data_IF_244581127048
#
_entry.id   IF_244581127048
#
_cell.length_a   1.000
_cell.length_b   1.000
_cell.length_c   1.000
_cell.angle_alpha   90.00
_cell.angle_beta   90.00
_cell.angle_gamma   90.00
#
_symmetry.space_group_name_H-M   'P 1'
#
loop_
_entity.id
_entity.type
_entity.pdbx_description
1 polymer ?
#
# COMPACT_ATOMS: atom_id res chain seq x y z
N UNK A 1 -80.47 -35.43 3.74
CA UNK A 1 -79.77 -35.10 5.07
C UNK A 1 -78.46 -34.75 4.32
N UNK A 2 -78.48 -33.32 4.08
CA UNK A 2 -76.55 -33.33 3.70
C UNK A 2 -76.05 -32.72 4.68
N UNK A 3 -74.79 -33.72 5.01
CA UNK A 3 -73.84 -32.91 6.25
C UNK A 3 -73.00 -32.20 5.12
N UNK A 4 -72.83 -30.78 5.79
CA UNK A 4 -71.92 -29.93 5.49
C UNK A 4 -70.68 -29.95 6.37
N UNK A 5 -69.33 -30.38 5.75
CA UNK A 5 -68.20 -30.23 6.81
C UNK A 5 -67.92 -28.61 6.58
N UNK A 6 -67.76 -28.03 7.67
CA UNK A 6 -67.30 -26.88 8.20
C UNK A 6 -65.91 -27.28 8.73
N UNK A 7 -64.71 -27.17 7.72
CA UNK A 7 -62.96 -27.16 8.36
C UNK A 7 -62.76 -25.78 8.60
N UNK A 8 -61.97 -25.57 9.81
CA UNK A 8 -61.65 -24.15 10.47
C UNK A 8 -60.58 -23.93 9.64
N UNK A 9 -60.89 -22.34 9.49
CA UNK A 9 -59.43 -21.51 8.13
C UNK A 9 -58.52 -21.80 9.26
N UNK A 10 -58.01 -21.58 10.59
CA UNK A 10 -57.09 -21.00 11.65
C UNK A 10 -55.91 -21.61 11.00
N UNK A 11 -55.60 -22.95 11.27
CA UNK A 11 -54.04 -23.02 10.82
C UNK A 11 -53.46 -23.05 9.53
N UNK A 12 -54.00 -22.47 8.61
CA UNK A 12 -53.89 -21.81 7.76
C UNK A 12 -52.60 -20.48 7.37
N UNK A 13 -53.76 -19.73 8.14
CA UNK A 13 -53.13 -18.32 8.55
C UNK A 13 -51.74 -18.21 9.13
N UNK A 14 -51.65 -18.88 10.04
CA UNK A 14 -50.28 -19.74 10.80
C UNK A 14 -49.40 -20.32 9.99
N UNK A 15 -49.47 -21.07 9.36
CA UNK A 15 -48.13 -21.44 8.50
C UNK A 15 -48.11 -20.29 7.62
N UNK A 16 -48.84 -19.66 7.01
CA UNK A 16 -48.54 -17.98 6.16
C UNK A 16 -48.12 -17.01 6.74
N UNK A 17 -48.19 -16.93 8.17
CA UNK A 17 -47.24 -16.12 9.13
C UNK A 17 -46.16 -16.20 9.40
N UNK A 18 -45.82 -17.67 9.93
CA UNK A 18 -44.49 -18.56 10.30
C UNK A 18 -43.70 -18.49 8.61
N UNK A 19 -44.37 -18.48 7.60
CA UNK A 19 -43.28 -18.51 6.40
C UNK A 19 -42.60 -17.01 6.24
N UNK A 20 -43.52 -16.35 6.46
CA UNK A 20 -43.50 -14.57 6.20
C UNK A 20 -42.32 -14.30 6.91
N UNK A 21 -42.00 -14.57 8.09
CA UNK A 21 -41.47 -14.46 9.07
C UNK A 21 -40.03 -14.97 8.90
N UNK A 22 -39.93 -16.50 8.48
CA UNK A 22 -38.95 -17.04 7.80
C UNK A 22 -38.20 -16.06 7.38
N UNK A 23 -39.14 -16.30 5.89
CA UNK A 23 -38.28 -14.91 4.75
C UNK A 23 -38.06 -14.40 4.27
N UNK A 24 -38.58 -13.39 5.77
CA UNK A 24 -38.43 -11.97 6.32
C UNK A 24 -37.26 -11.87 7.15
N UNK A 25 -36.87 -12.86 7.59
CA UNK A 25 -35.74 -13.12 8.77
C UNK A 25 -34.10 -13.22 7.98
N UNK A 26 -34.65 -14.18 6.28
CA UNK A 26 -33.16 -14.31 6.14
C UNK A 26 -33.10 -13.74 5.00
N UNK A 27 -34.38 -12.44 4.19
CA UNK A 27 -34.04 -11.24 3.64
C UNK A 27 -33.52 -10.63 4.34
N UNK A 28 -33.59 -10.06 5.05
CA UNK A 28 -32.49 -9.57 6.47
C UNK A 28 -31.39 -9.60 6.79
N UNK A 29 -30.70 -10.68 6.90
CA UNK A 29 -29.72 -10.99 6.94
C UNK A 29 -28.66 -11.67 5.54
N UNK A 30 -29.62 -11.46 4.22
CA UNK A 30 -28.72 -11.51 3.22
C UNK A 30 -28.60 -10.29 3.36
N UNK A 31 -29.63 -8.84 2.77
CA UNK A 31 -29.17 -7.76 3.21
C UNK A 31 -28.15 -7.07 4.16
N UNK A 32 -28.19 -7.64 5.06
CA UNK A 32 -27.45 -7.05 5.77
C UNK A 32 -26.14 -7.75 6.08
N UNK A 33 -25.72 -8.91 5.35
CA UNK A 33 -24.89 -9.80 4.33
C UNK A 33 -24.30 -8.77 2.77
N UNK A 34 -25.04 -8.88 3.04
CA UNK A 34 -24.75 -7.30 1.15
C UNK A 34 -23.83 -6.39 1.52
N UNK A 35 -24.86 -5.30 3.03
CA UNK A 35 -24.73 -4.41 3.35
C UNK A 35 -22.84 -4.40 3.70
N UNK A 36 -22.97 -5.12 4.83
CA UNK A 36 -21.41 -5.20 4.88
C UNK A 36 -20.21 -5.65 4.12
N UNK A 37 -20.76 -6.45 2.88
CA UNK A 37 -19.95 -6.95 1.73
C UNK A 37 -19.52 -5.25 0.98
N UNK A 38 -20.53 -5.15 0.59
CA UNK A 38 -20.43 -3.66 0.22
C UNK A 38 -19.50 -2.69 0.66
N UNK A 39 -19.91 -2.42 2.32
CA UNK A 39 -19.04 -1.71 3.37
C UNK A 39 -18.04 -2.14 3.09
N UNK A 40 -17.70 -3.35 2.81
CA UNK A 40 -15.86 -4.08 3.39
C UNK A 40 -15.32 -3.74 1.54
N UNK A 41 -15.83 -4.16 0.79
CA UNK A 41 -15.90 -2.99 -1.10
C UNK A 41 -15.57 -1.71 -1.11
N UNK A 42 -16.13 -1.14 -0.22
CA UNK A 42 -15.77 0.49 -0.45
C UNK A 42 -15.06 1.09 0.71
N UNK A 43 -14.63 -0.09 1.36
CA UNK A 43 -13.32 0.03 2.32
C UNK A 43 -11.89 -0.43 1.68
N UNK A 44 -11.86 -1.26 0.56
CA UNK A 44 -10.61 -1.15 0.10
C UNK A 44 -10.48 -0.06 -1.19
N UNK A 45 -9.74 0.99 -0.31
CA UNK A 45 -9.81 2.00 -0.33
C UNK A 45 -9.19 2.73 -1.99
N UNK A 46 -10.07 3.51 -2.51
CA UNK A 46 -9.67 3.81 -3.81
C UNK A 46 -8.34 4.53 -4.09
N UNK A 47 -7.71 3.93 -4.80
CA UNK A 47 -6.48 3.94 -5.63
C UNK A 47 -6.08 5.17 -5.54
N UNK A 48 -5.29 6.13 -4.95
CA UNK A 48 -4.72 7.64 -5.04
C UNK A 48 -3.61 7.47 -5.71
N UNK A 49 -3.38 8.90 -6.77
CA UNK A 49 -2.26 9.13 -7.08
C UNK A 49 -1.22 9.96 -6.14
N UNK A 50 0.08 9.35 -6.03
CA UNK A 50 0.79 10.10 -4.91
C UNK A 50 1.53 11.80 -5.39
N UNK A 51 0.86 12.19 -6.88
CA UNK A 51 1.35 13.36 -7.73
C UNK A 51 1.65 14.82 -6.70
N UNK A 52 2.71 14.84 -7.00
CA UNK A 52 3.12 16.46 -6.44
C UNK A 52 3.38 17.57 -7.63
N UNK A 53 3.20 18.64 -7.42
CA UNK A 53 2.60 19.92 -7.80
C UNK A 53 3.56 21.17 -7.30
N UNK A 54 4.93 21.54 -8.15
CA UNK A 54 5.72 22.47 -7.75
C UNK A 54 4.99 23.65 -8.84
N UNK A 55 3.94 24.68 -7.89
CA UNK A 55 3.49 25.74 -7.86
C UNK A 55 3.85 26.86 -7.77
N UNK A 56 5.11 26.89 -7.25
CA UNK A 56 5.74 28.14 -7.26
C UNK A 56 7.05 28.22 -6.48
N UNK A 57 8.24 28.45 -7.25
CA UNK A 57 9.53 28.44 -7.19
C UNK A 57 10.30 28.71 -5.79
N UNK A 58 10.89 28.00 -4.40
CA UNK A 58 11.07 28.22 -3.56
C UNK A 58 10.17 27.53 -2.60
N UNK A 59 8.76 27.37 -2.76
CA UNK A 59 8.12 26.87 -2.27
C UNK A 59 8.07 25.41 -1.83
N UNK A 60 7.31 24.75 -1.18
CA UNK A 60 7.00 23.45 -0.94
C UNK A 60 6.13 22.61 -1.90
N UNK A 61 6.49 21.40 -2.29
CA UNK A 61 5.52 21.33 -3.74
C UNK A 61 3.86 20.78 -2.51
N UNK A 62 3.18 21.47 -3.24
CA UNK A 62 1.61 20.27 -3.07
C UNK A 62 1.15 19.07 -3.28
N UNK A 63 1.10 17.90 -2.47
CA UNK A 63 0.60 16.46 -2.90
C UNK A 63 -0.98 16.14 -3.25
N UNK A 64 -1.39 15.35 -3.79
CA UNK A 64 -2.82 15.22 -4.08
C UNK A 64 -3.38 14.99 -2.18
N UNK A 65 -2.19 14.30 -1.59
CA UNK A 65 -2.74 14.41 0.25
C UNK A 65 -2.17 14.90 1.11
N UNK A 66 -2.64 15.84 2.04
CA UNK A 66 -2.17 16.53 2.92
C UNK A 66 -0.88 15.86 3.45
N UNK A 67 0.18 16.50 4.05
CA UNK A 67 1.42 16.13 4.83
C UNK A 67 0.50 15.73 6.35
N UNK A 68 -0.37 16.37 6.80
CA UNK A 68 -1.25 15.67 7.76
C UNK A 68 -2.10 14.49 7.72
N UNK A 69 -2.38 14.45 6.43
CA UNK A 69 -3.06 13.46 5.85
C UNK A 69 -2.83 12.04 5.75
N UNK A 70 -0.97 11.99 5.26
CA UNK A 70 -0.35 11.09 5.23
C UNK A 70 0.26 10.09 6.22
N UNK A 71 0.59 11.63 7.03
CA UNK A 71 1.42 11.35 8.57
C UNK A 71 1.02 10.61 9.52
N UNK A 72 -0.18 10.11 9.29
CA UNK A 72 -1.16 9.22 10.23
C UNK A 72 -0.63 7.77 9.69
N UNK A 73 0.06 7.39 8.65
CA UNK A 73 0.19 6.41 8.05
C UNK A 73 1.62 6.52 7.69
N UNK A 74 2.71 7.31 8.70
CA UNK A 74 3.79 7.57 8.34
C UNK A 74 4.45 7.52 6.92
N UNK A 75 3.47 8.00 6.17
CA UNK A 75 3.76 8.45 4.62
C UNK A 75 4.26 10.35 4.55
N UNK A 76 4.95 10.44 3.79
CA UNK A 76 5.53 11.87 3.52
C UNK A 76 6.29 11.98 2.30
N UNK A 77 5.96 12.84 1.70
CA UNK A 77 6.45 13.65 0.38
C UNK A 77 7.33 14.96 0.38
N UNK A 78 7.46 15.60 1.84
CA UNK A 78 8.05 16.69 2.18
C UNK A 78 8.05 16.75 3.69
N UNK A 79 9.15 17.03 4.10
CA UNK A 79 9.33 17.70 5.77
C UNK A 79 8.46 18.86 5.83
N UNK A 80 8.01 18.92 7.09
CA UNK A 80 7.00 19.90 7.61
C UNK A 80 8.03 21.23 8.08
N UNK A 81 8.73 22.17 7.70
CA UNK A 81 10.08 22.98 8.07
C UNK A 81 9.81 23.73 7.16
N UNK A 82 10.51 25.10 7.23
CA UNK A 82 11.03 26.15 6.53
C UNK A 82 12.64 26.27 6.38
N UNK A 83 13.40 25.16 6.53
CA UNK A 83 14.68 24.82 6.11
C UNK A 83 14.91 25.10 4.44
N UNK A 84 15.57 25.11 3.67
CA UNK A 84 16.17 25.33 2.86
C UNK A 84 16.35 23.25 2.49
N UNK A 85 15.71 22.66 2.20
CA UNK A 85 16.18 21.19 2.39
C UNK A 85 15.94 20.62 0.73
N UNK A 86 16.88 19.60 0.16
CA UNK A 86 16.30 18.99 -0.59
C UNK A 86 16.79 17.28 -0.46
N UNK A 87 15.85 16.55 -0.74
CA UNK A 87 16.32 15.00 -0.33
C UNK A 87 16.24 14.48 -1.58
N UNK A 88 17.14 13.59 -2.11
CA UNK A 88 17.51 12.86 -3.37
C UNK A 88 17.29 11.60 -3.10
N UNK A 89 16.19 11.23 -4.41
CA UNK A 89 15.70 10.25 -4.16
C UNK A 89 15.82 9.66 -5.31
N UNK A 90 15.90 8.20 -5.72
CA UNK A 90 16.13 7.31 -7.02
C UNK A 90 15.45 5.98 -7.02
N UNK A 91 14.49 6.12 -8.14
CA UNK A 91 14.01 4.44 -8.11
C UNK A 91 14.70 3.61 -8.84
N UNK A 92 14.98 2.51 -8.49
CA UNK A 92 16.09 1.81 -9.50
C UNK A 92 15.43 0.18 -9.93
N UNK A 93 14.98 0.38 -10.91
CA UNK A 93 14.32 -1.33 -11.40
C UNK A 93 15.35 -2.09 -12.62
N UNK A 94 15.65 -1.31 -13.06
CA UNK A 94 16.50 -1.53 -13.91
C UNK A 94 18.04 -0.95 -14.09
N UNK A 95 18.99 -1.65 -14.36
CA UNK A 95 19.98 -1.05 -14.72
C UNK A 95 20.36 -0.99 -16.38
N UNK A 96 20.97 0.46 -16.34
CA UNK A 96 21.22 0.81 -17.86
C UNK A 96 22.78 1.09 -18.35
N UNK A 97 23.37 1.44 -16.88
CA UNK A 97 24.82 2.02 -17.11
C UNK A 97 24.95 3.79 -16.55
N UNK A 98 23.65 4.04 -15.84
CA UNK A 98 23.41 5.19 -15.38
C UNK A 98 23.92 5.33 -13.64
N UNK A 99 23.57 4.26 -13.16
CA UNK A 99 23.81 3.88 -11.66
C UNK A 99 25.20 4.36 -11.23
N UNK A 100 26.13 3.33 -11.65
CA UNK A 100 27.61 3.81 -11.30
C UNK A 100 28.01 5.54 -11.78
N UNK A 101 27.47 5.92 -12.58
CA UNK A 101 27.65 7.24 -13.08
C UNK A 101 27.03 8.48 -11.94
N UNK A 102 25.70 7.82 -11.45
CA UNK A 102 24.58 8.56 -10.64
C UNK A 102 25.91 8.56 -8.96
N UNK A 103 26.30 7.62 -8.48
CA UNK A 103 26.73 7.10 -7.71
C UNK A 103 28.30 7.71 -7.70
N UNK A 104 28.74 7.95 -8.53
CA UNK A 104 30.27 9.12 -8.90
C UNK A 104 29.83 10.35 -9.04
N UNK A 105 28.65 11.15 -9.20
CA UNK A 105 28.42 12.37 -8.97
C UNK A 105 28.13 12.68 -7.55
N UNK A 106 27.25 11.40 -6.94
CA UNK A 106 27.02 11.80 -5.79
C UNK A 106 28.17 11.41 -4.55
N UNK A 107 29.02 11.19 -4.94
CA UNK A 107 29.82 11.08 -4.39
C UNK A 107 30.86 12.05 -4.46
N UNK A 108 31.43 12.53 -5.39
CA UNK A 108 32.13 13.40 -5.74
C UNK A 108 32.00 15.12 -4.95
N UNK A 109 30.58 14.88 -4.89
CA UNK A 109 29.43 15.75 -4.02
C UNK A 109 29.48 15.77 -2.55
N UNK A 110 29.82 14.51 -2.64
CA UNK A 110 29.52 14.30 -0.43
C UNK A 110 28.03 14.18 -0.36
N UNK A 111 27.04 13.93 -1.31
CA UNK A 111 25.66 14.04 -0.86
C UNK A 111 25.28 12.72 -0.74
N UNK A 112 24.42 12.61 0.47
CA UNK A 112 23.72 11.12 0.73
C UNK A 112 22.34 11.10 -0.63
N UNK A 113 21.97 10.19 -0.50
CA UNK A 113 21.02 9.79 -1.17
C UNK A 113 20.03 8.67 -0.75
N UNK A 114 18.86 7.88 -1.34
CA UNK A 114 18.18 7.27 -0.80
C UNK A 114 17.73 6.62 -2.27
N UNK A 115 18.04 5.22 -2.12
CA UNK A 115 17.77 4.33 -3.27
C UNK A 115 16.34 3.38 -3.01
N UNK A 116 15.60 3.49 -3.85
CA UNK A 116 14.34 2.77 -3.42
C UNK A 116 14.67 1.69 -4.37
N UNK A 117 14.71 0.24 -4.24
CA UNK A 117 15.10 -0.48 -5.44
C UNK A 117 14.17 -1.85 -5.45
N UNK A 118 13.78 -2.39 -6.16
CA UNK A 118 13.14 -3.66 -6.79
C UNK A 118 14.10 -4.76 -6.74
N UNK A 119 13.24 -5.96 -6.30
CA UNK A 119 14.18 -7.09 -5.73
C UNK A 119 14.84 -7.62 -7.07
N UNK A 120 14.51 -7.18 -8.44
CA UNK A 120 15.46 -7.83 -9.32
C UNK A 120 16.56 -6.97 -9.93
N UNK A 121 16.54 -5.97 -9.31
CA UNK A 121 17.43 -4.63 -9.48
C UNK A 121 18.71 -5.49 -8.43
N UNK A 122 18.70 -5.52 -6.88
CA UNK A 122 19.37 -6.25 -5.78
C UNK A 122 20.18 -7.65 -6.84
N UNK A 123 19.51 -8.63 -7.21
CA UNK A 123 19.65 -9.75 -7.70
C UNK A 123 20.97 -9.57 -9.02
N UNK A 124 20.50 -8.86 -9.63
CA UNK A 124 21.21 -8.42 -11.11
C UNK A 124 22.46 -7.16 -10.70
N UNK A 125 22.24 -6.75 -9.83
CA UNK A 125 23.30 -5.70 -9.62
C UNK A 125 23.99 -5.62 -7.86
N UNK A 126 24.19 -6.90 -7.67
CA UNK A 126 25.12 -6.80 -5.93
C UNK A 126 25.81 -6.08 -5.71
N UNK A 127 26.80 -5.31 -6.58
CA UNK A 127 27.86 -4.77 -6.53
C UNK A 127 27.29 -3.22 -6.39
N UNK A 128 26.68 -2.91 -6.66
CA UNK A 128 25.96 -1.75 -6.84
C UNK A 128 25.09 -1.41 -5.52
N UNK A 129 24.47 -2.15 -4.76
CA UNK A 129 24.15 -1.99 -3.78
C UNK A 129 24.97 -2.07 -2.66
N UNK A 130 26.54 -2.92 -2.43
CA UNK A 130 27.38 -3.15 -1.78
C UNK A 130 27.70 -1.37 -1.53
N UNK A 131 27.48 -0.74 -3.01
CA UNK A 131 28.49 0.72 -3.24
C UNK A 131 27.71 1.20 -2.61
N UNK A 132 26.29 1.42 -2.96
CA UNK A 132 25.23 2.38 -2.11
C UNK A 132 25.70 2.35 -0.62
N UNK A 133 25.75 1.78 0.06
CA UNK A 133 26.00 1.05 1.52
C UNK A 133 27.12 1.72 1.58
N UNK A 134 28.14 1.18 1.19
CA UNK A 134 29.06 1.63 1.40
C UNK A 134 29.79 3.05 1.17
N UNK A 135 28.80 3.80 0.56
CA UNK A 135 29.16 5.35 0.01
C UNK A 135 28.19 6.41 1.15
N UNK A 136 27.51 5.28 1.77
CA UNK A 136 26.52 6.28 2.93
C UNK A 136 25.77 6.44 2.34
N UNK A 137 24.83 5.86 1.42
CA UNK A 137 23.84 5.71 0.66
C UNK A 137 22.28 5.14 1.20
N UNK A 138 21.47 5.50 1.75
CA UNK A 138 19.99 4.36 2.25
C UNK A 138 19.49 4.04 1.18
N UNK A 139 19.45 2.26 1.46
CA UNK A 139 18.76 1.11 0.37
C UNK A 139 17.39 1.11 0.93
N UNK A 140 16.03 1.75 0.02
CA UNK A 140 15.15 1.45 0.47
C UNK A 140 14.25 0.66 -0.18
N UNK A 141 13.37 0.44 -0.13
CA UNK A 141 12.49 -0.99 -0.71
C UNK A 141 11.33 -0.63 -1.41
N UNK A 142 11.40 -1.16 -2.60
CA UNK A 142 10.53 -0.57 -4.28
C UNK A 142 9.58 -1.55 -4.14
N UNK A 143 9.32 -2.98 -3.63
CA UNK A 143 8.72 -4.17 -3.78
C UNK A 143 9.67 -4.89 -4.55
N UNK A 144 9.36 -6.62 -4.68
CA UNK A 144 10.06 -7.46 -5.19
C UNK A 144 9.77 -7.80 -6.75
N UNK A 145 8.87 -6.99 -7.29
CA UNK A 145 8.18 -7.17 -8.54
C UNK A 145 7.41 -6.44 -9.00
N UNK A 146 7.53 -5.13 -8.41
CA UNK A 146 6.91 -3.87 -9.07
C UNK A 146 5.68 -3.59 -9.54
N UNK A 147 4.60 -4.78 -8.82
CA UNK A 147 3.24 -4.45 -9.07
C UNK A 147 2.36 -3.23 -8.45
N UNK A 148 1.39 -3.04 -9.29
CA UNK A 148 0.15 -1.83 -8.45
C UNK A 148 0.21 -2.66 -6.98
N UNK A 149 0.47 -1.67 -6.04
CA UNK A 149 0.26 -2.38 -4.47
C UNK A 149 -0.85 -2.41 -4.18
N UNK A 150 -2.05 -0.95 -4.81
CA UNK A 150 -2.86 -0.72 -4.35
C UNK A 150 -4.15 -2.02 -4.42
N UNK A 151 -4.22 -2.36 -5.17
CA UNK A 151 -4.95 -3.85 -5.60
C UNK A 151 -4.32 -4.79 -4.78
N UNK A 152 -3.55 -4.78 -3.95
CA UNK A 152 -3.24 -5.59 -3.07
C UNK A 152 -4.31 -5.59 -1.43
N UNK A 153 -4.87 -6.57 -1.14
CA UNK A 153 -6.26 -6.11 0.29
C UNK A 153 -5.22 -7.36 1.03
N UNK A 154 -4.24 -8.24 0.82
CA UNK A 154 -4.33 -9.32 1.89
C UNK A 154 -3.02 -8.90 2.58
N UNK A 155 -2.39 -8.88 3.91
CA UNK A 155 -1.68 -8.65 4.50
C UNK A 155 -0.06 -9.31 4.29
N UNK A 156 -0.37 -10.53 4.53
CA UNK A 156 0.81 -11.47 3.64
C UNK A 156 1.11 -11.58 2.32
N UNK A 157 0.30 -11.14 1.33
CA UNK A 157 0.80 -11.02 0.29
C UNK A 157 1.70 -9.12 0.01
N UNK A 158 1.10 -8.59 0.76
CA UNK A 158 1.96 -7.30 0.76
C UNK A 158 3.00 -7.36 1.32
N UNK A 159 3.32 -8.20 2.92
CA UNK A 159 4.26 -8.20 3.23
C UNK A 159 5.50 -9.24 2.65
N UNK A 160 4.89 -10.17 1.88
CA UNK A 160 5.81 -11.50 0.90
C UNK A 160 6.50 -10.05 0.07
N UNK A 161 5.75 -8.75 -1.00
CA UNK A 161 6.54 -7.83 -1.51
C UNK A 161 8.01 -7.32 -0.93
N UNK A 162 7.28 -6.51 0.13
CA UNK A 162 8.54 -6.28 1.01
C UNK A 162 9.37 -7.20 1.74
N UNK A 163 8.91 -8.00 2.37
CA UNK A 163 9.89 -9.42 3.50
C UNK A 163 10.96 -9.68 1.86
N UNK A 164 10.57 -10.12 0.56
CA UNK A 164 11.24 -10.48 -0.30
C UNK A 164 12.69 -9.69 -0.53
N UNK A 165 12.44 -8.30 -0.99
CA UNK A 165 13.76 -7.52 -1.34
C UNK A 165 14.58 -7.02 0.47
N UNK A 166 13.52 -6.88 1.64
CA UNK A 166 14.53 -7.48 2.26
C UNK A 166 15.90 -8.48 2.52
N UNK A 167 15.48 -9.95 2.66
CA UNK A 167 15.91 -10.90 2.22
C UNK A 167 17.26 -10.92 1.41
N UNK A 168 16.73 -10.47 0.22
CA UNK A 168 17.83 -10.15 -0.94
C UNK A 168 18.45 -9.24 -0.52
N UNK A 169 18.54 -8.16 0.33
CA UNK A 169 19.10 -7.40 1.12
C UNK A 169 20.27 -7.32 1.64
N UNK A 170 19.99 -8.04 2.32
CA UNK A 170 20.51 -8.71 3.76
C UNK A 170 21.78 -9.92 3.25
N UNK A 171 20.75 -10.60 2.45
CA UNK A 171 21.61 -11.52 1.60
C UNK A 171 23.04 -11.00 0.81
N UNK A 172 22.78 -9.82 0.11
CA UNK A 172 24.34 -8.89 -0.45
C UNK A 172 24.72 -8.27 0.27
N UNK A 173 24.45 -7.58 1.53
CA UNK A 173 24.74 -6.68 2.04
C UNK A 173 25.17 -7.21 3.68
N UNK A 174 24.81 -8.19 4.38
CA UNK A 174 24.66 -9.03 5.74
C UNK A 174 24.21 -7.92 6.87
N UNK A 175 23.37 -7.25 6.33
CA UNK A 175 22.60 -6.03 7.21
C UNK A 175 21.14 -5.62 6.74
N UNK A 176 20.65 -5.29 7.96
CA UNK A 176 19.12 -5.48 7.58
C UNK A 176 18.76 -4.07 6.90
N UNK A 177 17.42 -4.20 6.19
CA UNK A 177 17.10 -2.96 5.30
C UNK A 177 16.39 -2.20 5.90
N UNK A 178 17.27 -0.85 5.97
CA UNK A 178 16.17 0.30 6.32
C UNK A 178 14.59 0.05 5.70
N UNK A 179 14.00 0.34 7.07
CA UNK A 179 12.13 0.21 7.12
C UNK A 179 11.79 1.97 6.09
N UNK A 180 12.50 2.27 4.44
CA UNK A 180 11.58 2.90 4.00
C UNK A 180 11.28 2.13 2.59
N UNK A 181 9.59 2.79 2.31
CA UNK A 181 8.91 2.11 1.15
C UNK A 181 8.38 3.03 0.09
N UNK A 182 8.87 2.63 -0.36
CA UNK A 182 8.06 3.64 -2.34
C UNK A 182 6.77 2.60 -2.92
N UNK A 183 5.74 2.83 -2.85
CA UNK A 183 4.81 2.07 -3.61
C UNK A 183 5.00 2.52 -4.97
N UNK A 184 5.05 1.62 -5.87
CA UNK A 184 5.56 1.19 -6.96
C UNK A 184 4.49 2.32 -8.61
N UNK A 185 4.85 2.73 -9.16
CA UNK A 185 3.94 3.42 -9.66
C UNK A 185 3.47 5.09 -9.25
N UNK A 186 3.74 5.48 -8.23
CA UNK A 186 3.32 6.61 -7.40
C UNK A 186 1.45 6.45 -6.84
N UNK A 187 1.42 4.78 -6.83
CA UNK A 187 -0.01 4.83 -6.24
C UNK A 187 -0.51 3.75 -5.17
N UNK A 188 -0.98 4.33 -4.40
CA UNK A 188 -1.24 3.74 -3.07
C UNK A 188 -2.51 3.86 -2.58
N UNK A 189 -2.84 3.10 -1.60
CA UNK A 189 -4.23 2.85 -0.81
C UNK A 189 -4.09 3.18 0.61
N UNK A 190 -4.92 3.82 1.36
CA UNK A 190 -4.83 3.70 2.86
C UNK A 190 -4.43 2.71 3.55
N UNK A 191 -5.42 1.53 2.78
CA UNK A 191 -5.03 0.14 3.21
C UNK A 191 -3.85 -0.17 2.99
N UNK A 192 -2.96 -0.12 2.28
CA UNK A 192 -1.74 -0.39 1.68
C UNK A 192 -0.35 0.15 2.74
N UNK A 193 -0.84 1.55 2.96
CA UNK A 193 -0.11 2.62 4.13
C UNK A 193 -0.24 2.11 5.20
N UNK A 194 -1.50 1.39 6.00
CA UNK A 194 -1.76 1.04 6.89
C UNK A 194 -1.06 -0.02 7.09
N UNK A 195 -1.16 -1.42 6.04
CA UNK A 195 -0.27 -2.42 6.47
C UNK A 195 1.20 -1.82 6.12
N UNK A 196 1.75 -1.10 5.60
CA UNK A 196 3.48 -0.51 5.30
C UNK A 196 3.85 -0.33 6.81
N UNK A 197 2.56 0.59 7.69
CA UNK A 197 2.98 1.52 8.78
C UNK A 197 3.40 0.40 10.07
N UNK A 198 2.33 -0.59 9.67
CA UNK A 198 1.86 -2.09 11.13
C UNK A 198 3.43 -2.76 10.38
N UNK A 199 3.79 -3.18 9.38
CA UNK A 199 5.32 -3.41 9.24
C UNK A 199 6.74 -2.55 9.78
N UNK A 200 6.13 -1.27 9.85
CA UNK A 200 6.96 -0.80 10.48
C UNK A 200 8.12 0.22 9.57
N UNK A 201 7.46 0.42 8.45
CA UNK A 201 7.95 1.21 7.45
C UNK A 201 7.10 2.42 7.70
N UNK A 202 8.34 3.60 7.03
CA UNK A 202 7.88 4.75 6.59
C UNK A 202 7.77 4.59 5.15
N UNK A 203 6.63 5.19 4.29
CA UNK A 203 6.75 5.17 3.10
C UNK A 203 6.65 6.85 2.37
#
# INVERSE_FOLDING_TARGET
>A
MSSSHHYPLIPRLLFLLAGAFILGGQAGKLHSWQKSQATSASLLSESTSWGLSFQKEGERPVGNATINALGKYHAYYAEDTNEKKIYLTFDAGYENGNTPRILDALKKHQVPATFFVVGNFISDNPDLIRRMVSEGHTVGNHTMTHPDMSGISSKDDFQKQLGGVEKLYESVTGEQMTKFYRPPQGIYSTTNLTMAKELGYST
#
